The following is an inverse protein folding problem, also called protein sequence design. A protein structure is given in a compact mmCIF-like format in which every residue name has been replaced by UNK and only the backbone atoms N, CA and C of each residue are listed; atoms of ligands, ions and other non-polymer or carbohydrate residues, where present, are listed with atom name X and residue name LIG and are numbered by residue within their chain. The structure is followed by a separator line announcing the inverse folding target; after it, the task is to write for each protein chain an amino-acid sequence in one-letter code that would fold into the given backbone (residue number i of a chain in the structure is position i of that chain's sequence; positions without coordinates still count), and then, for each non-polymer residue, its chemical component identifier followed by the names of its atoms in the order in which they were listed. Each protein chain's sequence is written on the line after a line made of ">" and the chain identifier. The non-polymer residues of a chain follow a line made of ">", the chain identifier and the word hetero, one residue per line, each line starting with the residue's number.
data_IF_516173333092
#
_entry.id   IF_516173333092
#
_cell.length_a   1.000
_cell.length_b   1.000
_cell.length_c   1.000
_cell.angle_alpha   90.00
_cell.angle_beta   90.00
_cell.angle_gamma   90.00
#
_symmetry.space_group_name_H-M   'P 1'
#
loop_
_entity.id
_entity.type
_entity.pdbx_description
1 polymer ?
#
# COMPACT_ATOMS: atom_id res chain seq x y z
N UNK A 1 9.65 1.33 -18.51
CA UNK A 1 9.97 0.50 -19.05
C UNK A 1 10.36 -0.35 -18.66
N UNK A 2 10.74 -1.88 -19.63
CA UNK A 2 10.44 -3.08 -19.49
C UNK A 2 10.94 -3.66 -18.60
N UNK A 3 10.26 -3.86 -17.19
CA UNK A 3 10.44 -4.61 -16.38
C UNK A 3 10.78 -6.57 -17.21
N UNK A 4 12.33 -6.94 -16.73
CA UNK A 4 12.91 -7.90 -17.02
C UNK A 4 12.06 -8.93 -15.91
N UNK A 5 12.00 -9.98 -16.86
CA UNK A 5 11.76 -11.36 -15.44
C UNK A 5 12.17 -11.50 -14.60
N UNK A 6 11.10 -11.66 -13.53
CA UNK A 6 12.11 -12.07 -12.10
C UNK A 6 12.07 -10.85 -10.96
N UNK A 7 11.81 -9.49 -12.01
CA UNK A 7 11.38 -8.16 -10.83
C UNK A 7 13.06 -7.69 -10.74
N UNK A 8 13.88 -8.06 -11.26
CA UNK A 8 15.58 -7.57 -10.83
C UNK A 8 15.85 -6.62 -11.04
N UNK A 9 14.94 -5.13 -11.30
CA UNK A 9 15.47 -3.75 -12.16
C UNK A 9 15.13 -3.05 -10.36
N UNK A 10 16.01 -2.68 -10.81
CA UNK A 10 16.01 -1.22 -9.08
C UNK A 10 14.53 -0.32 -9.22
N UNK A 11 14.02 -0.51 -7.89
CA UNK A 11 12.77 0.05 -8.16
C UNK A 11 12.76 1.77 -8.72
N UNK A 12 12.18 2.45 -9.10
CA UNK A 12 11.95 3.94 -8.81
C UNK A 12 11.35 4.84 -8.48
N UNK A 13 11.65 5.92 -7.75
CA UNK A 13 10.29 6.72 -6.98
C UNK A 13 10.38 7.84 -7.79
N UNK A 14 9.07 8.09 -8.35
CA UNK A 14 8.74 9.42 -9.02
C UNK A 14 8.70 10.58 -8.02
N UNK A 15 8.97 11.77 -8.09
CA UNK A 15 8.98 12.70 -7.28
C UNK A 15 7.45 13.10 -7.29
N UNK A 16 6.79 13.34 -6.10
CA UNK A 16 5.54 13.08 -5.48
C UNK A 16 5.40 14.96 -5.47
N UNK A 17 3.85 14.99 -5.98
CA UNK A 17 4.05 16.90 -6.18
C UNK A 17 3.91 17.04 -5.23
N UNK A 18 4.24 17.43 -3.84
CA UNK A 18 3.63 17.61 -2.63
C UNK A 18 3.11 19.34 -2.47
N UNK A 19 3.91 19.59 -3.32
CA UNK A 19 3.50 20.99 -3.89
C UNK A 19 1.85 22.01 -4.04
N UNK A 20 1.19 20.64 -5.15
CA UNK A 20 0.30 21.09 -5.39
C UNK A 20 -0.70 20.42 -3.89
N UNK A 21 -1.91 21.94 -4.45
CA UNK A 21 -3.14 22.37 -3.44
C UNK A 21 -3.76 21.08 -2.90
N UNK A 22 -3.62 20.37 -3.85
CA UNK A 22 -4.87 19.01 -3.46
C UNK A 22 -3.78 17.75 -2.87
N UNK A 23 -2.61 17.96 -2.72
CA UNK A 23 -1.49 16.68 -2.15
C UNK A 23 -2.18 16.60 -0.54
N UNK A 24 -3.03 17.67 -0.17
CA UNK A 24 -3.00 17.21 1.42
C UNK A 24 -4.20 17.02 1.56
N UNK A 25 -5.34 16.73 0.01
CA UNK A 25 -6.73 16.68 0.01
C UNK A 25 -6.97 15.52 0.85
N UNK A 26 -7.80 15.36 1.61
CA UNK A 26 -8.17 14.19 2.66
C UNK A 26 -8.92 13.07 1.94
N UNK A 27 -9.87 13.07 0.66
CA UNK A 27 -10.42 12.09 -0.14
C UNK A 27 -9.29 11.97 -1.28
N UNK A 28 -8.54 12.92 -1.52
CA UNK A 28 -7.30 11.80 -2.61
C UNK A 28 -6.19 11.02 -2.00
N UNK A 29 -6.17 11.52 -1.15
CA UNK A 29 -5.20 10.36 0.19
C UNK A 29 -5.83 9.21 0.28
N UNK A 30 -7.50 9.18 0.56
CA UNK A 30 -8.20 8.27 0.42
C UNK A 30 -8.22 7.30 -0.45
N UNK A 31 -8.35 8.05 -2.09
CA UNK A 31 -8.11 7.28 -3.33
C UNK A 31 -7.21 6.76 -3.31
N UNK A 32 -5.60 7.66 -2.57
CA UNK A 32 -4.63 6.81 -3.38
C UNK A 32 -3.81 5.69 -2.40
N UNK A 33 -4.88 5.66 -0.78
CA UNK A 33 -4.27 4.62 0.13
C UNK A 33 -5.42 3.11 -0.24
N UNK A 34 -6.41 3.35 -0.99
CA UNK A 34 -7.11 2.43 -1.16
C UNK A 34 -6.45 2.10 -3.11
N UNK A 35 -6.02 2.72 -3.61
CA UNK A 35 -4.70 2.12 -4.80
C UNK A 35 -3.61 1.44 -4.52
N UNK A 36 -3.20 2.18 -3.22
CA UNK A 36 -1.99 1.19 -2.75
C UNK A 36 -2.29 -0.32 -2.27
N UNK A 37 -3.50 -0.30 -1.26
CA UNK A 37 -3.52 -1.43 -0.60
C UNK A 37 -4.27 -2.45 -1.21
N UNK A 38 -4.99 -1.98 -2.28
CA UNK A 38 -5.60 -3.11 -3.49
C UNK A 38 -4.69 -3.51 -4.37
N UNK A 39 -3.32 -2.93 -4.53
CA UNK A 39 -1.93 -3.40 -5.17
C UNK A 39 -1.53 -4.65 -4.08
N UNK A 40 -1.34 -4.16 -2.68
CA UNK A 40 -0.39 -4.49 -1.45
C UNK A 40 -1.58 -6.13 -1.46
N UNK A 41 -2.75 -5.83 -1.47
CA UNK A 41 -4.11 -6.83 -1.37
C UNK A 41 -3.71 -8.20 -2.46
N UNK A 42 -3.30 -7.48 -3.62
CA UNK A 42 -3.63 -8.23 -4.97
C UNK A 42 -2.54 -9.14 -4.89
N UNK A 43 -0.75 -8.82 -4.44
CA UNK A 43 -0.01 -9.38 -4.54
C UNK A 43 0.51 -10.45 -2.86
N UNK A 44 0.45 -9.90 -2.01
CA UNK A 44 0.72 -10.33 -0.49
C UNK A 44 1.77 -10.52 0.05
N UNK A 45 3.16 -10.10 -0.94
CA UNK A 45 4.26 -10.65 -1.17
C UNK A 45 4.57 -10.28 0.32
N UNK A 46 4.63 -9.26 1.13
CA UNK A 46 5.31 -8.43 1.83
C UNK A 46 5.00 -8.45 3.68
N UNK A 47 4.45 -9.75 3.80
CA UNK A 47 3.70 -9.90 5.00
C UNK A 47 4.76 -10.42 5.99
N UNK A 48 5.55 -10.84 5.57
CA UNK A 48 6.72 -10.75 6.18
C UNK A 48 8.03 -9.95 6.61
N UNK A 49 7.92 -9.03 6.35
CA UNK A 49 8.92 -7.56 6.79
C UNK A 49 8.37 -6.96 7.88
N UNK A 50 7.03 -6.66 8.07
CA UNK A 50 6.71 -5.81 9.49
C UNK A 50 5.18 -6.34 9.52
N UNK A 51 4.56 -5.45 10.90
CA UNK A 51 2.89 -5.57 11.15
C UNK A 51 2.05 -5.19 10.32
N UNK A 52 2.73 -3.66 9.54
CA UNK A 52 1.65 -3.40 8.65
C UNK A 52 0.69 -3.99 7.66
N UNK A 53 1.12 -4.89 7.17
CA UNK A 53 0.94 -5.55 6.12
C UNK A 53 -0.17 -7.13 6.79
N UNK A 54 0.30 -7.85 7.71
CA UNK A 54 -0.62 -8.39 8.27
C UNK A 54 -2.07 -7.99 8.79
N UNK A 55 -1.46 -6.86 9.25
CA UNK A 55 -2.91 -6.32 9.88
C UNK A 55 -3.85 -5.90 8.59
N UNK A 56 -3.02 -4.75 7.16
CA UNK A 56 -3.89 -4.86 6.00
C UNK A 56 -4.41 -5.75 5.34
N UNK A 57 -4.31 -7.26 5.70
CA UNK A 57 -4.19 -8.31 4.58
C UNK A 57 -5.80 -9.12 5.69
N UNK A 58 -5.51 -8.99 7.19
CA UNK A 58 -6.42 -9.53 8.10
C UNK A 58 -7.65 -8.65 8.01
N UNK A 59 -7.65 -7.36 8.14
CA UNK A 59 -8.14 -6.12 7.89
C UNK A 59 -9.51 -6.19 6.18
N UNK A 60 -8.67 -6.92 5.03
CA UNK A 60 -9.30 -7.03 3.91
C UNK A 60 -10.24 -8.33 4.24
N UNK A 61 -9.63 -9.18 4.69
CA UNK A 61 -9.84 -10.34 4.80
C UNK A 61 -10.87 -10.90 5.72
N UNK A 62 -11.15 -10.14 6.31
CA UNK A 62 -12.51 -9.91 7.47
C UNK A 62 -13.69 -8.74 7.24
N UNK A 63 -13.48 -8.60 5.76
CA UNK A 63 -14.74 -7.36 5.43
C UNK A 63 -15.92 -8.25 4.55
N UNK A 64 -16.31 -7.49 4.88
CA UNK A 64 -18.28 -8.29 4.03
C UNK A 64 -17.71 -9.06 2.56
N UNK A 65 -16.63 -8.30 1.83
CA UNK A 65 -16.60 -8.72 0.25
C UNK A 65 -15.35 -9.76 0.18
N UNK A 66 -13.90 -9.66 1.32
CA UNK A 66 -13.29 -10.46 1.20
C UNK A 66 -12.17 -8.95 0.41
N UNK A 67 -12.71 -8.15 0.13
CA UNK A 67 -11.89 -7.22 -0.46
C UNK A 67 -12.00 -5.54 -0.02
N UNK A 68 -11.26 -5.02 -0.98
CA UNK A 68 -10.65 -3.61 0.02
C UNK A 68 -11.98 -2.41 -0.25
N UNK A 69 -13.12 -3.39 -1.39
CA UNK A 69 -14.27 -2.02 -1.64
C UNK A 69 -15.50 -1.76 -0.21
N UNK A 70 -15.27 -2.61 0.80
CA UNK A 70 -15.96 -2.79 2.01
C UNK A 70 -15.64 -2.28 2.93
N UNK A 71 -14.32 -2.16 2.94
CA UNK A 71 -13.45 -1.51 4.32
C UNK A 71 -13.66 -0.17 4.21
N UNK A 72 -13.84 0.13 5.14
CA UNK A 72 -13.74 1.51 6.04
C UNK A 72 -12.19 2.18 5.77
N UNK A 73 -12.47 3.73 5.60
CA UNK A 73 -10.71 4.45 5.53
C UNK A 73 -11.10 4.39 7.10
N UNK A 74 -11.77 4.79 7.66
CA UNK A 74 -11.58 4.70 9.54
C UNK A 74 -10.48 3.75 10.08
N UNK A 75 -10.86 2.50 9.21
CA UNK A 75 -9.95 1.29 9.88
C UNK A 75 -8.66 1.57 9.39
N UNK A 76 -8.50 2.32 8.46
CA UNK A 76 -6.56 2.33 8.17
C UNK A 76 -5.73 2.62 9.08
N UNK A 77 -6.17 3.30 9.87
CA UNK A 77 -5.12 4.14 11.09
C UNK A 77 -4.09 3.13 11.37
N UNK A 78 -4.47 1.78 12.05
CA UNK A 78 -3.69 0.14 12.39
C UNK A 78 -2.60 0.18 11.55
N UNK A 79 -3.07 -0.06 10.38
CA UNK A 79 -2.36 -0.19 9.03
C UNK A 79 -1.47 0.68 9.07
N UNK A 80 -1.50 1.65 9.05
CA UNK A 80 -0.80 2.94 8.59
C UNK A 80 0.67 3.11 9.88
N UNK A 81 -0.26 3.28 11.05
CA UNK A 81 0.94 3.08 12.39
C UNK A 81 1.78 2.44 12.57
N UNK A 82 1.33 1.33 12.02
CA UNK A 82 2.21 0.04 11.94
C UNK A 82 3.62 0.11 10.92
N UNK A 83 2.97 0.77 10.07
CA UNK A 83 4.37 1.56 8.93
C UNK A 83 5.09 2.42 9.41
N UNK A 84 6.16 1.54 9.13
CA UNK A 84 8.16 2.61 9.89
C UNK A 84 8.44 3.14 8.83
N UNK A 85 7.92 3.29 7.76
CA UNK A 85 8.29 4.03 6.31
C UNK A 85 9.87 3.37 6.20
N UNK A 86 10.06 2.73 6.44
CA UNK A 86 11.88 2.32 5.73
C UNK A 86 11.96 1.65 4.32
N UNK A 87 10.93 1.86 3.57
CA UNK A 87 11.51 1.45 2.30
C UNK A 87 11.17 0.35 2.36
N UNK A 88 11.63 -1.06 2.76
CA UNK A 88 11.97 -2.60 2.45
C UNK A 88 10.93 -3.59 2.02
N UNK A 89 9.94 -3.15 1.95
CA UNK A 89 8.94 -3.85 1.18
C UNK A 89 8.87 -2.96 -0.50
N UNK A 90 9.05 -1.96 -0.79
CA UNK A 90 9.09 -1.03 -2.08
C UNK A 90 10.59 -1.83 -2.93
N UNK A 91 11.65 -2.09 -2.27
CA UNK A 91 12.93 -2.12 -2.66
C UNK A 91 13.18 -3.68 -2.77
N UNK A 92 12.79 -4.26 -1.84
CA UNK A 92 12.66 -6.01 -1.81
C UNK A 92 11.52 -7.20 -2.38
N UNK A 93 10.50 -6.68 -2.42
CA UNK A 93 9.05 -7.64 -2.33
C UNK A 93 8.03 -6.84 -3.64
N UNK A 94 8.10 -5.37 -3.77
CA UNK A 94 7.27 -5.19 -4.71
C UNK A 94 7.78 -5.11 -5.98
N UNK A 95 6.66 -5.81 -6.68
CA UNK A 95 7.04 -6.38 -8.12
C UNK A 95 7.37 -4.81 -9.24
#
# INVERSE_FOLDING_TARGET
>A
MKSKEGGLGAPVRFPLKWEEADFTDRKEIDVELRRVFDICHGCRRCFNLCESFPKLFDLIDESKSGELDTVNSEDFKPVVDACTLCDMCFMTKCP
#
